data_IF_588999054436
#
_entry.id   IF_588999054436
#
_cell.length_a   1.000
_cell.length_b   1.000
_cell.length_c   1.000
_cell.angle_alpha   90.00
_cell.angle_beta   90.00
_cell.angle_gamma   90.00
#
_symmetry.space_group_name_H-M   'P 1'
#
loop_
_entity.id
_entity.type
_entity.pdbx_description
1 polymer ?
#
# COMPACT_ATOMS: atom_id res chain seq x y z
N UNK A 1 10.86 -3.92 -4.97
CA UNK A 1 10.16 -3.70 -5.90
C UNK A 1 8.66 -3.29 -5.54
N UNK A 2 8.10 -2.18 -6.46
CA UNK A 2 6.87 -1.86 -5.50
C UNK A 2 5.55 -3.12 -6.71
N UNK A 3 4.49 -3.37 -5.62
CA UNK A 3 3.21 -4.71 -6.45
C UNK A 3 2.69 -3.55 -7.00
N UNK A 4 2.15 -3.81 -8.19
CA UNK A 4 1.63 -3.62 -9.36
C UNK A 4 -0.01 -3.63 -8.94
N UNK A 5 0.27 -4.58 -8.20
CA UNK A 5 -1.59 -4.76 -6.91
C UNK A 5 -2.02 -3.86 -6.32
N UNK A 6 -1.50 -2.77 -5.43
CA UNK A 6 -1.97 -1.66 -5.19
C UNK A 6 -2.24 -0.49 -6.04
N UNK A 7 -1.88 -0.19 -7.35
CA UNK A 7 -2.18 0.93 -8.11
C UNK A 7 -3.22 -0.13 -9.03
N UNK A 8 -3.58 -0.92 -8.92
CA UNK A 8 -4.99 -1.74 -10.10
C UNK A 8 -6.25 -0.99 -10.34
N UNK A 9 -6.32 0.14 -9.15
CA UNK A 9 -7.61 0.95 -9.44
C UNK A 9 -7.38 2.02 -9.87
N UNK A 10 -6.22 2.63 -10.19
CA UNK A 10 -6.09 3.94 -11.19
C UNK A 10 -5.98 3.57 -12.67
N UNK A 11 -6.57 4.53 -14.06
CA UNK A 11 -6.51 4.32 -15.33
C UNK A 11 -5.37 3.91 -15.78
N UNK A 12 -4.12 3.81 -15.05
CA UNK A 12 -2.97 4.18 -15.33
C UNK A 12 -2.32 2.72 -14.93
N UNK A 13 -1.46 2.00 -16.16
CA UNK A 13 -0.77 0.74 -15.78
C UNK A 13 0.93 0.90 -15.17
N UNK A 14 1.50 0.58 -14.17
CA UNK A 14 2.90 0.82 -13.67
C UNK A 14 3.39 -0.49 -14.38
N UNK A 15 4.78 -0.08 -15.36
CA UNK A 15 5.70 -0.96 -15.92
C UNK A 15 6.69 -1.45 -15.17
N UNK A 16 7.25 -0.43 -14.55
CA UNK A 16 7.99 -0.86 -13.51
C UNK A 16 8.18 0.56 -11.97
N UNK A 17 8.23 -0.07 -10.95
CA UNK A 17 8.25 0.93 -10.06
C UNK A 17 9.48 0.44 -8.84
N UNK A 18 10.19 1.63 -8.46
CA UNK A 18 11.33 1.52 -7.66
C UNK A 18 11.31 2.72 -5.82
N UNK A 19 11.57 2.33 -5.40
CA UNK A 19 11.25 2.84 -4.22
C UNK A 19 13.15 3.08 -3.72
N UNK A 20 13.24 4.10 -3.47
CA UNK A 20 14.88 4.61 -2.61
C UNK A 20 15.37 3.99 -1.58
N UNK A 21 14.21 5.10 -0.23
CA UNK A 21 14.87 4.63 1.18
C UNK A 21 13.22 4.24 2.04
N UNK A 22 13.36 3.72 2.40
CA UNK A 22 11.88 3.71 3.43
C UNK A 22 12.40 3.63 4.79
N UNK A 23 12.20 4.10 5.63
CA UNK A 23 12.63 4.68 7.08
C UNK A 23 11.50 4.51 8.39
N UNK A 24 11.73 3.86 9.25
CA UNK A 24 10.47 3.97 10.07
C UNK A 24 11.11 4.03 11.46
N UNK A 25 10.26 5.22 11.65
CA UNK A 25 10.51 5.58 13.85
C UNK A 25 9.69 4.92 14.40
N UNK A 26 10.08 4.21 14.90
CA UNK A 26 8.96 3.20 15.89
C UNK A 26 9.60 4.10 17.81
N UNK A 27 8.65 4.67 18.19
CA UNK A 27 8.63 5.20 19.76
C UNK A 27 8.67 4.02 20.64
N UNK A 28 9.38 3.08 20.73
CA UNK A 28 8.96 1.77 21.76
C UNK A 28 8.87 2.48 23.37
N UNK A 29 9.13 3.63 23.60
CA UNK A 29 9.32 3.95 24.87
C UNK A 29 7.77 4.81 25.26
N UNK A 30 7.31 5.17 24.28
CA UNK A 30 5.31 6.11 23.93
C UNK A 30 4.96 5.84 22.77
N UNK A 31 4.77 4.38 22.45
CA UNK A 31 4.13 3.87 21.67
C UNK A 31 2.34 4.28 22.01
N UNK A 32 2.02 4.45 22.73
CA UNK A 32 0.36 4.89 23.28
C UNK A 32 0.41 6.34 22.89
N UNK A 33 1.23 7.00 23.20
CA UNK A 33 1.26 8.29 23.00
C UNK A 33 1.89 9.24 21.52
N UNK A 34 2.78 8.79 21.18
CA UNK A 34 2.90 9.27 19.84
C UNK A 34 2.96 8.60 19.12
N UNK A 35 3.02 8.92 17.56
CA UNK A 35 2.25 8.17 16.40
C UNK A 35 3.81 7.49 16.00
N UNK A 36 3.51 6.10 15.09
CA UNK A 36 4.83 5.96 13.96
C UNK A 36 4.72 6.75 13.38
N UNK A 37 5.98 6.95 12.40
CA UNK A 37 6.32 7.50 11.35
C UNK A 37 6.96 6.73 10.20
N UNK A 38 6.46 6.67 9.55
CA UNK A 38 7.28 6.01 8.20
C UNK A 38 7.59 7.60 7.21
N UNK A 39 8.90 6.97 6.65
CA UNK A 39 9.20 8.08 5.48
C UNK A 39 9.53 6.86 4.59
N UNK A 40 9.12 7.47 3.16
CA UNK A 40 9.78 6.94 1.77
C UNK A 40 10.23 7.88 0.84
N UNK A 41 11.38 7.67 0.40
CA UNK A 41 11.93 8.43 -0.32
C UNK A 41 12.09 8.04 -1.59
N UNK A 42 12.39 8.84 -2.79
CA UNK A 42 12.49 8.77 -4.13
C UNK A 42 11.88 7.60 -4.34
N UNK A 43 10.64 8.26 -4.59
CA UNK A 43 9.71 6.67 -5.09
C UNK A 43 9.88 7.41 -6.86
N UNK A 44 9.58 6.53 -7.72
CA UNK A 44 9.89 6.66 -9.06
C UNK A 44 9.39 5.61 -9.87
N UNK A 45 8.02 5.82 -10.45
CA UNK A 45 7.11 4.98 -11.27
C UNK A 45 7.39 5.37 -12.91
N UNK A 46 7.45 4.37 -13.43
CA UNK A 46 7.03 4.59 -14.50
C UNK A 46 5.62 3.69 -15.29
N UNK A 47 4.96 4.22 -15.46
CA UNK A 47 3.27 3.94 -16.11
C UNK A 47 3.21 3.91 -17.86
N UNK A 48 2.09 3.03 -17.97
CA UNK A 48 1.75 3.92 -19.63
C UNK A 48 0.25 3.21 -18.95
N UNK A 49 -0.66 4.71 -19.67
CA UNK A 49 -2.13 4.91 -20.45
C UNK A 49 -2.51 3.40 -20.41
N UNK A 50 -3.40 2.89 -19.56
CA UNK A 50 -4.17 1.80 -19.96
C UNK A 50 -5.00 1.53 -21.10
N UNK A 51 -4.66 1.15 -22.11
CA UNK A 51 -5.21 0.50 -22.96
C UNK A 51 -6.85 0.33 -22.67
N UNK A 52 -8.04 0.76 -23.25
CA UNK A 52 -9.03 0.55 -23.04
C UNK A 52 -9.82 -0.72 -23.35
N UNK A 53 -9.14 -1.27 -24.99
CA UNK A 53 -9.33 -2.48 -25.50
C UNK A 53 -8.59 -3.61 -25.22
N UNK A 54 -7.88 -3.72 -24.11
CA UNK A 54 -7.83 -4.85 -23.53
C UNK A 54 -8.96 -5.21 -23.23
N UNK A 55 -9.83 -6.52 -23.43
CA UNK A 55 -10.57 -7.17 -23.08
C UNK A 55 -10.64 -7.48 -21.25
N UNK A 56 -11.48 -6.39 -20.91
CA UNK A 56 -11.89 -6.41 -19.43
C UNK A 56 -11.88 -8.27 -18.74
N UNK A 57 -11.21 -9.35 -18.79
CA UNK A 57 -11.25 -10.82 -18.45
C UNK A 57 -11.99 -10.75 -16.74
N UNK A 58 -13.27 -9.91 -16.84
CA UNK A 58 -13.42 -10.03 -15.26
C UNK A 58 -14.00 -11.96 -14.62
N UNK A 59 -13.83 -12.66 -15.26
CA UNK A 59 -13.37 -14.02 -14.97
C UNK A 59 -11.99 -14.11 -14.59
N UNK A 60 -11.03 -13.78 -15.03
CA UNK A 60 -9.93 -14.36 -14.36
C UNK A 60 -9.34 -13.02 -13.58
N UNK A 61 -9.70 -12.29 -13.16
CA UNK A 61 -9.61 -11.29 -12.35
C UNK A 61 -10.15 -11.91 -10.92
N UNK A 62 -11.85 -12.07 -11.10
CA UNK A 62 -12.44 -12.97 -9.92
C UNK A 62 -11.87 -13.76 -9.82
N UNK A 63 -11.55 -14.99 -10.65
CA UNK A 63 -10.63 -16.17 -9.96
C UNK A 63 -9.26 -15.92 -9.14
N UNK A 64 -8.33 -14.84 -9.60
CA UNK A 64 -7.38 -14.56 -8.70
C UNK A 64 -8.10 -13.61 -7.65
N UNK A 65 -8.58 -12.82 -7.50
CA UNK A 65 -8.99 -12.22 -6.25
C UNK A 65 -9.71 -12.94 -5.54
N UNK A 66 -10.40 -14.32 -5.76
CA UNK A 66 -10.85 -15.65 -4.80
C UNK A 66 -9.79 -16.22 -4.38
N UNK A 67 -8.72 -16.80 -5.06
CA UNK A 67 -7.53 -17.38 -4.96
C UNK A 67 -6.50 -16.28 -3.83
N UNK A 68 -6.59 -15.36 -4.17
CA UNK A 68 -6.07 -14.17 -2.96
C UNK A 68 -6.60 -13.69 -1.78
N UNK A 69 -7.91 -14.17 -1.68
CA UNK A 69 -8.75 -13.93 -0.63
C UNK A 69 -8.68 -15.74 0.26
N UNK A 70 -8.54 -16.65 0.06
CA UNK A 70 -8.50 -18.01 -0.07
C UNK A 70 -6.62 -18.32 0.63
N UNK A 71 -6.21 -18.25 -0.12
CA UNK A 71 -4.32 -17.77 0.48
C UNK A 71 -4.34 -16.95 1.57
N UNK A 72 -5.04 -15.65 1.83
CA UNK A 72 -4.77 -14.43 2.97
C UNK A 72 -5.45 -16.03 4.10
N UNK A 73 -6.66 -16.15 3.62
CA UNK A 73 -7.44 -17.09 4.91
C UNK A 73 -6.56 -17.71 5.45
N UNK A 74 -6.07 -18.82 4.37
CA UNK A 74 -5.47 -20.28 4.68
C UNK A 74 -4.34 -19.55 5.77
N UNK A 75 -3.17 -18.67 5.37
CA UNK A 75 -2.39 -18.06 6.41
C UNK A 75 -2.31 -17.36 7.60
N UNK A 76 -4.04 -16.83 7.57
CA UNK A 76 -4.23 -16.30 8.68
C UNK A 76 -4.93 -17.36 10.00
N UNK A 77 -5.04 -18.73 9.37
CA UNK A 77 -5.14 -19.84 9.88
C UNK A 77 -4.31 -20.66 10.28
N UNK A 78 -3.16 -20.22 9.62
CA UNK A 78 -2.24 -21.12 9.89
C UNK A 78 -1.64 -20.64 10.75
N UNK A 79 -1.24 -18.75 10.96
CA UNK A 79 -0.87 -17.81 12.35
C UNK A 79 -1.75 -18.55 13.15
N UNK A 80 -3.36 -18.48 13.23
CA UNK A 80 -3.81 -17.90 14.30
C UNK A 80 -4.37 -19.88 15.03
N UNK A 81 -2.82 -20.98 14.03
CA UNK A 81 -3.21 -22.07 14.49
C UNK A 81 -1.99 -22.50 15.15
N UNK A 82 -0.63 -21.60 14.53
CA UNK A 82 0.38 -21.85 15.44
C UNK A 82 0.50 -20.49 16.99
N UNK A 83 -0.82 -19.54 17.28
CA UNK A 83 -1.03 -19.04 17.94
C UNK A 83 -1.33 -20.12 19.48
N UNK A 84 -2.42 -20.94 18.96
CA UNK A 84 -2.63 -21.68 20.09
C UNK A 84 -1.79 -22.43 21.68
N UNK A 85 -0.67 -22.69 21.32
CA UNK A 85 0.68 -22.95 21.85
C UNK A 85 1.17 -21.88 22.86
N UNK A 86 0.93 -20.63 22.48
CA UNK A 86 2.06 -19.30 23.22
C UNK A 86 0.85 -17.86 24.09
N UNK A 87 -0.21 -18.18 23.23
CA UNK A 87 -1.24 -16.97 23.31
C UNK A 87 -1.89 -16.37 24.27
N UNK A 88 -2.62 -17.09 25.70
CA UNK A 88 -3.92 -17.38 26.33
C UNK A 88 -3.44 -16.11 27.44
N UNK A 89 -2.44 -15.58 27.83
CA UNK A 89 -2.43 -14.32 28.69
C UNK A 89 -2.18 -12.84 28.65
N UNK A 90 -1.70 -13.10 27.17
CA UNK A 90 -1.30 -11.73 26.62
C UNK A 90 -2.03 -11.15 25.17
N UNK A 91 -3.00 -11.90 24.74
CA UNK A 91 -4.01 -11.36 23.58
C UNK A 91 -4.94 -9.91 23.93
N UNK A 92 -5.36 -9.96 24.84
CA UNK A 92 -6.58 -8.84 24.98
C UNK A 92 -5.87 -7.57 25.16
N UNK A 93 -4.72 -7.85 25.70
CA UNK A 93 -3.54 -6.61 25.93
C UNK A 93 -2.49 -6.23 24.60
N UNK A 94 -2.22 -7.30 24.17
CA UNK A 94 -1.04 -6.95 22.92
C UNK A 94 -2.36 -6.83 21.79
N UNK A 95 -3.55 -6.92 21.37
CA UNK A 95 -4.07 -6.58 20.46
C UNK A 95 -4.82 -5.34 20.48
N UNK A 96 -4.81 -4.37 21.77
CA UNK A 96 -5.41 -3.46 22.29
C UNK A 96 -4.66 -2.43 21.79
N UNK A 97 -3.13 -2.94 22.43
CA UNK A 97 -2.01 -2.16 21.54
C UNK A 97 -1.46 -1.80 20.18
N UNK A 98 -1.81 -3.13 19.34
CA UNK A 98 -1.35 -3.19 17.81
C UNK A 98 -2.96 -2.25 17.29
N UNK A 99 -3.69 -2.78 17.67
CA UNK A 99 -5.11 -1.99 17.19
C UNK A 99 -5.00 -0.34 17.70
N UNK A 100 -4.39 0.39 18.49
CA UNK A 100 -4.09 1.66 19.12
C UNK A 100 -2.57 2.12 18.15
N UNK A 101 -1.74 1.58 17.75
CA UNK A 101 -0.81 1.83 17.15
C UNK A 101 -0.97 1.84 15.45
N UNK A 102 -1.97 1.20 14.93
CA UNK A 102 -2.25 0.98 13.47
C UNK A 102 -3.26 2.22 13.12
N UNK A 103 -3.85 3.17 14.41
CA UNK A 103 -4.78 4.00 14.58
C UNK A 103 -3.95 5.20 14.32
N UNK A 104 -2.29 5.46 14.62
CA UNK A 104 -1.42 6.23 14.70
C UNK A 104 -0.18 6.07 13.73
N UNK A 105 -0.70 5.96 12.76
CA UNK A 105 0.45 5.63 11.38
C UNK A 105 0.07 7.38 10.54
N UNK A 106 1.71 7.83 10.82
CA UNK A 106 1.82 9.06 9.42
C UNK A 106 3.00 8.43 8.42
N UNK A 107 2.76 8.47 7.29
CA UNK A 107 3.15 8.43 6.40
C UNK A 107 3.26 9.89 5.02
N UNK A 108 5.51 9.83 5.01
CA UNK A 108 5.43 11.04 4.72
C UNK A 108 6.13 10.23 3.65
N UNK A 109 5.97 10.52 2.33
CA UNK A 109 6.44 10.46 0.97
C UNK A 109 7.28 11.69 0.39
N UNK A 110 8.63 11.60 -0.02
CA UNK A 110 9.08 12.82 -0.59
C UNK A 110 9.71 12.10 -1.71
N UNK A 111 9.44 12.81 -2.99
CA UNK A 111 9.99 13.34 -4.08
C UNK A 111 9.65 11.97 -4.71
N UNK A 112 8.46 12.15 -5.32
CA UNK A 112 7.78 11.46 -5.72
C UNK A 112 7.88 11.73 -7.31
N UNK A 113 8.35 10.55 -8.19
CA UNK A 113 7.93 11.42 -9.84
C UNK A 113 7.17 9.96 -10.08
N UNK A 114 6.50 10.30 -11.23
CA UNK A 114 5.86 9.91 -11.71
C UNK A 114 6.09 9.70 -13.74
N UNK A 115 6.45 8.92 -14.28
CA UNK A 115 6.47 9.26 -15.75
C UNK A 115 5.48 8.12 -16.39
N UNK A 116 4.45 9.21 -16.89
CA UNK A 116 3.85 8.69 -18.09
C UNK A 116 4.43 8.42 -19.45
N UNK A 117 4.47 7.10 -20.27
CA UNK A 117 4.84 7.20 -21.50
C UNK A 117 4.20 5.93 -22.50
N UNK A 118 3.74 7.06 -23.54
CA UNK A 118 2.52 6.65 -24.56
C UNK A 118 3.22 6.56 -25.41
N UNK A 119 2.75 5.55 -26.49
CA UNK A 119 3.23 5.49 -27.90
C UNK A 119 1.96 5.90 -28.61
N UNK A 120 1.59 7.13 -29.22
CA UNK A 120 0.64 7.90 -30.06
C UNK A 120 1.34 7.21 -32.08
N UNK A 121 0.16 6.75 -32.58
CA UNK A 121 0.24 6.55 -33.79
C UNK A 121 0.64 7.60 -34.54
N UNK A 122 0.24 9.02 -34.43
CA UNK A 122 0.55 9.98 -35.48
C UNK A 122 1.94 10.93 -34.31
N UNK A 123 1.96 10.64 -33.42
CA UNK A 123 2.80 11.66 -32.84
C UNK A 123 3.98 11.06 -32.44
N UNK A 124 4.49 9.71 -32.36
CA UNK A 124 5.59 8.85 -32.02
C UNK A 124 5.46 8.42 -30.55
N UNK A 125 6.61 8.50 -29.90
CA UNK A 125 6.71 8.07 -28.17
C UNK A 125 6.63 9.89 -27.60
N UNK A 126 5.52 9.84 -26.40
CA UNK A 126 4.91 11.14 -25.94
C UNK A 126 5.73 10.86 -24.65
N UNK A 127 6.18 11.12 -23.98
CA UNK A 127 6.35 11.25 -22.40
C UNK A 127 5.85 12.44 -21.27
N UNK A 128 4.95 12.24 -20.34
CA UNK A 128 4.31 13.38 -19.18
C UNK A 128 4.75 13.06 -18.00
N UNK A 129 5.08 13.73 -17.60
CA UNK A 129 6.13 14.23 -15.98
C UNK A 129 5.64 14.52 -15.21
N UNK A 130 5.51 13.51 -13.93
CA UNK A 130 4.55 14.27 -12.67
C UNK A 130 5.74 14.37 -11.77
N UNK A 131 5.95 15.36 -10.84
CA UNK A 131 6.91 15.37 -9.72
C UNK A 131 6.18 16.13 -8.52
N UNK A 132 6.11 15.32 -7.68
CA UNK A 132 5.70 15.58 -5.97
C UNK A 132 6.48 15.72 -5.09
N UNK A 133 6.66 17.21 -4.63
CA UNK A 133 8.02 17.13 -3.95
C UNK A 133 7.88 16.37 -2.57
N UNK A 134 6.30 16.11 -2.05
CA UNK A 134 6.24 15.84 -0.65
C UNK A 134 4.53 15.69 -0.66
N UNK A 135 4.25 14.24 -0.03
CA UNK A 135 3.14 14.08 0.65
C UNK A 135 2.76 13.26 1.50
N UNK A 136 1.84 14.20 2.68
CA UNK A 136 1.51 13.91 4.01
C UNK A 136 0.45 13.01 4.35
N UNK A 137 -0.02 11.71 4.34
CA UNK A 137 -0.81 10.95 5.08
C UNK A 137 -0.81 10.83 6.61
N UNK A 138 -2.59 11.17 6.87
CA UNK A 138 -2.21 11.27 8.79
C UNK A 138 -3.28 10.32 8.32
N UNK A 139 -3.95 9.54 9.71
CA UNK A 139 -5.35 9.15 9.45
C UNK A 139 -5.95 10.30 10.60
N UNK A 140 -6.89 10.53 9.63
CA UNK A 140 -7.62 11.70 10.58
C UNK A 140 -8.50 11.08 11.64
N UNK A 141 -8.46 12.02 12.58
CA UNK A 141 -9.49 11.37 14.33
C UNK A 141 -10.92 11.38 13.85
N UNK A 142 -11.36 12.15 12.80
CA UNK A 142 -12.51 12.41 13.28
C UNK A 142 -13.60 11.24 13.06
N UNK A 143 -13.59 10.44 11.72
CA UNK A 143 -13.47 9.54 11.21
C UNK A 143 -13.97 7.82 12.29
N UNK A 144 -13.52 7.88 12.88
CA UNK A 144 -13.37 7.03 14.28
C UNK A 144 -14.23 7.35 15.39
N UNK A 145 -14.82 8.54 15.15
CA UNK A 145 -15.88 8.42 16.12
C UNK A 145 -17.78 8.82 15.79
N UNK A 146 -17.84 8.65 15.03
CA UNK A 146 -19.16 8.48 14.25
C UNK A 146 -19.62 7.22 13.53
N UNK A 147 -19.03 6.31 14.18
CA UNK A 147 -19.25 4.38 14.02
C UNK A 147 -19.89 4.16 15.35
#
# INVERSE_FOLDING_TARGET
RLRTEALAALPVCVLRGTVGEVRVEVPWRALRSKPIIVHVERVLLLCAPRDGDEPYEEALETAAKRQARASRLAVLEEVNAKRGVFGRMGESMGRSLVEGLLRRVVVRISDVHLRLETKDPHRGLVALGLTLRSLRFEADKEVAAAE
#
